data_IF_761149390446
#
_entry.id   IF_761149390446
#
_cell.length_a   1.000
_cell.length_b   1.000
_cell.length_c   1.000
_cell.angle_alpha   90.00
_cell.angle_beta   90.00
_cell.angle_gamma   90.00
#
_symmetry.space_group_name_H-M   'P 1'
#
loop_
_entity.id
_entity.type
_entity.pdbx_description
1 polymer ?
#
# COMPACT_ATOMS: atom_id res chain seq x y z
N UNK A 1 -11.62 4.59 0.96
CA UNK A 1 -12.41 5.49 0.85
C UNK A 1 -12.14 5.51 -0.40
N UNK A 2 -13.23 5.64 -1.66
CA UNK A 2 -13.56 6.56 -3.01
C UNK A 2 -14.66 6.74 -3.60
N UNK A 3 -14.66 7.16 -4.54
CA UNK A 3 -16.41 7.21 -5.68
C UNK A 3 -16.23 5.96 -6.58
N UNK A 4 -16.67 4.51 -5.89
CA UNK A 4 -16.83 3.43 -7.23
C UNK A 4 -17.88 3.86 -8.30
N UNK A 5 -19.04 4.10 -7.98
CA UNK A 5 -20.17 4.52 -8.81
C UNK A 5 -19.71 5.40 -9.84
N UNK A 6 -19.09 6.94 -9.45
CA UNK A 6 -19.00 7.85 -10.22
C UNK A 6 -20.30 8.69 -9.60
N UNK A 7 -20.80 8.86 -8.56
CA UNK A 7 -22.22 9.85 -8.35
C UNK A 7 -21.74 10.80 -7.08
N UNK A 8 -20.66 10.83 -7.48
CA UNK A 8 -19.75 12.13 -6.32
C UNK A 8 -20.14 11.86 -4.78
N UNK A 9 -20.49 10.49 -4.59
CA UNK A 9 -20.51 10.17 -2.87
C UNK A 9 -19.28 9.65 -2.56
N UNK A 10 -18.81 9.72 -1.12
CA UNK A 10 -18.12 8.16 -0.82
C UNK A 10 -18.80 7.15 -0.49
N UNK A 11 -17.86 6.15 -1.34
CA UNK A 11 -17.98 4.76 -0.67
C UNK A 11 -16.97 4.56 -0.22
N UNK A 12 -17.22 3.27 0.53
CA UNK A 12 -16.40 2.43 1.91
C UNK A 12 -16.04 0.80 1.01
N UNK A 13 -14.93 0.57 1.58
CA UNK A 13 -14.28 -1.11 0.58
C UNK A 13 -13.93 -1.42 2.46
N UNK A 14 -13.97 -2.05 3.02
CA UNK A 14 -13.19 -2.59 4.25
C UNK A 14 -12.88 -4.35 4.10
N UNK A 15 -11.53 -4.55 4.46
CA UNK A 15 -11.30 -5.98 4.64
C UNK A 15 -11.96 -7.00 5.71
N UNK A 16 -12.25 -7.76 5.34
CA UNK A 16 -12.45 -8.82 6.52
C UNK A 16 -11.57 -9.78 6.69
N UNK A 17 -10.60 -9.47 7.82
CA UNK A 17 -9.43 -10.64 7.81
C UNK A 17 -9.93 -12.00 8.12
N UNK A 18 -11.04 -12.40 8.57
CA UNK A 18 -11.39 -13.50 9.53
C UNK A 18 -12.08 -14.05 8.80
N UNK A 19 -12.97 -13.65 7.43
CA UNK A 19 -14.10 -13.64 6.77
C UNK A 19 -12.96 -14.42 4.81
N UNK A 20 -11.57 -13.91 5.14
CA UNK A 20 -11.20 -13.53 3.39
C UNK A 20 -11.92 -12.82 2.45
N UNK A 21 -12.60 -11.83 3.09
CA UNK A 21 -13.14 -11.18 1.55
C UNK A 21 -13.06 -9.51 1.70
N UNK A 22 -13.48 -8.90 0.61
CA UNK A 22 -13.35 -7.22 0.94
C UNK A 22 -15.15 -7.03 1.00
N UNK A 23 -15.79 -6.70 1.46
CA UNK A 23 -17.04 -5.59 1.88
C UNK A 23 -17.33 -4.60 1.43
N UNK A 24 -18.19 -4.09 0.06
CA UNK A 24 -17.94 -2.87 -0.22
C UNK A 24 -19.61 -1.89 -0.73
N UNK A 25 -19.39 -0.93 0.09
CA UNK A 25 -21.14 -0.22 0.84
C UNK A 25 -20.99 1.13 -0.33
N UNK A 26 -21.88 1.48 -0.92
CA UNK A 26 -22.28 2.77 -1.86
C UNK A 26 -22.79 4.04 -1.09
N UNK A 27 -22.11 5.09 -0.85
CA UNK A 27 -22.59 5.73 0.12
C UNK A 27 -23.89 6.59 -0.59
N UNK A 28 -24.64 7.02 0.26
CA UNK A 28 -25.83 7.73 -0.09
C UNK A 28 -25.40 9.25 0.25
N UNK A 29 -24.17 9.82 0.71
CA UNK A 29 -24.02 11.23 0.68
C UNK A 29 -24.47 11.80 1.97
N UNK A 30 -25.32 11.10 2.71
CA UNK A 30 -25.86 11.60 4.00
C UNK A 30 -25.38 10.70 5.39
N UNK A 31 -23.83 9.99 5.23
CA UNK A 31 -23.57 9.31 6.53
C UNK A 31 -24.22 7.62 6.37
N UNK A 32 -25.63 7.59 5.41
CA UNK A 32 -25.39 6.13 5.56
C UNK A 32 -25.45 5.48 4.11
N UNK A 33 -25.36 4.40 4.25
CA UNK A 33 -24.39 3.29 2.72
C UNK A 33 -25.68 1.95 2.37
N UNK A 34 -25.38 1.85 1.63
CA UNK A 34 -26.16 0.49 0.82
C UNK A 34 -26.08 -0.72 1.79
N UNK A 35 -26.52 -2.05 1.47
CA UNK A 35 -25.94 -3.41 1.32
C UNK A 35 -25.10 -3.36 1.33
N UNK A 36 -24.30 -4.40 1.63
CA UNK A 36 -22.40 -4.98 1.25
C UNK A 36 -22.70 -5.62 0.12
N UNK A 37 -21.84 -5.09 -0.79
CA UNK A 37 -21.04 -6.11 -2.04
C UNK A 37 -20.23 -7.02 -1.59
N UNK A 38 -19.89 -7.97 -1.46
CA UNK A 38 -18.64 -9.37 -0.95
C UNK A 38 -18.35 -9.94 -1.73
N UNK A 39 -17.19 -9.39 -2.05
CA UNK A 39 -16.06 -9.91 -2.57
C UNK A 39 -15.04 -10.98 -2.33
N UNK A 40 -15.20 -11.95 -2.64
CA UNK A 40 -14.45 -13.03 -1.54
C UNK A 40 -12.52 -13.27 -2.52
N UNK A 41 -12.03 -13.41 -1.20
CA UNK A 41 -10.67 -13.93 -1.81
C UNK A 41 -10.08 -15.73 -1.46
N UNK A 42 -8.89 -16.03 -1.72
CA UNK A 42 -9.14 -17.35 -1.38
C UNK A 42 -9.00 -17.59 -0.18
N UNK A 43 -9.66 -18.75 0.23
CA UNK A 43 -9.27 -18.86 2.10
C UNK A 43 -8.20 -19.12 2.47
N UNK A 44 -8.00 -18.58 3.48
CA UNK A 44 -6.40 -18.14 4.17
C UNK A 44 -6.03 -17.21 3.50
N UNK A 45 -6.31 -16.30 3.09
CA UNK A 45 -5.75 -14.91 2.27
C UNK A 45 -5.69 -13.83 3.85
N UNK A 46 -6.39 -13.95 4.29
CA UNK A 46 -6.35 -12.88 5.65
C UNK A 46 -5.98 -11.09 5.05
N UNK A 47 -6.98 -10.60 4.60
CA UNK A 47 -6.71 -9.22 3.89
C UNK A 47 -6.51 -8.68 5.59
N UNK A 48 -5.46 -7.64 5.65
CA UNK A 48 -4.77 -6.61 6.17
C UNK A 48 -5.39 -5.08 5.99
N UNK A 49 -4.53 -5.06 5.06
CA UNK A 49 -4.83 -3.19 4.41
C UNK A 49 -5.02 -3.48 2.87
N UNK A 50 -5.88 -2.12 2.82
CA UNK A 50 -6.04 -1.87 1.37
C UNK A 50 -6.29 -0.37 1.19
N UNK A 51 -6.23 -0.31 -0.28
CA UNK A 51 -5.76 0.94 -1.10
C UNK A 51 -6.72 1.29 -2.04
N UNK A 52 -7.25 2.62 -2.62
CA UNK A 52 -8.44 2.68 -3.63
C UNK A 52 -7.50 3.61 -4.52
N UNK A 53 -7.22 2.92 -5.74
CA UNK A 53 -7.16 4.07 -7.09
C UNK A 53 -7.19 3.40 -8.17
N UNK A 54 -7.26 4.19 -9.53
CA UNK A 54 -7.01 3.51 -10.81
C UNK A 54 -5.98 3.05 -11.69
N UNK A 55 -5.66 1.88 -11.36
CA UNK A 55 -4.47 1.42 -11.42
C UNK A 55 -4.44 1.01 -12.97
N UNK A 56 -5.12 0.63 -13.87
CA UNK A 56 -5.56 0.27 -14.77
C UNK A 56 -5.84 1.34 -16.16
N UNK A 57 -6.01 2.78 -15.45
CA UNK A 57 -6.19 4.54 -16.24
C UNK A 57 -7.22 3.90 -16.91
N UNK A 58 -8.74 3.15 -16.62
CA UNK A 58 -9.59 3.21 -17.70
C UNK A 58 -10.63 4.58 -16.61
N UNK A 59 -10.50 5.38 -15.41
CA UNK A 59 -11.16 6.59 -15.06
C UNK A 59 -12.19 5.76 -13.82
N UNK A 60 -12.17 4.37 -13.48
CA UNK A 60 -12.87 3.67 -12.43
C UNK A 60 -11.92 3.40 -11.41
N UNK A 61 -12.23 3.64 -10.44
CA UNK A 61 -11.33 3.21 -8.69
C UNK A 61 -11.35 2.07 -8.81
N UNK A 62 -10.40 1.00 -8.62
CA UNK A 62 -9.77 -0.03 -8.29
C UNK A 62 -9.66 -0.35 -6.89
N UNK A 63 -9.03 -1.75 -6.45
CA UNK A 63 -8.65 -1.58 -5.24
C UNK A 63 -7.64 -2.83 -5.19
N UNK A 64 -6.80 -2.43 -4.32
CA UNK A 64 -5.19 -3.09 -3.85
C UNK A 64 -5.57 -3.44 -2.48
N UNK A 65 -4.85 -4.63 -1.85
CA UNK A 65 -5.24 -5.60 -0.78
C UNK A 65 -4.13 -6.29 -0.50
N UNK A 66 -3.60 -6.24 0.45
CA UNK A 66 -2.53 -6.97 1.08
C UNK A 66 -3.22 -8.08 1.88
N UNK A 67 -2.67 -9.39 1.49
CA UNK A 67 -3.41 -10.32 2.15
C UNK A 67 -2.08 -11.17 2.60
N UNK A 68 -2.15 -10.64 4.16
CA UNK A 68 -1.11 -11.49 5.14
C UNK A 68 -1.08 -13.19 4.82
N UNK A 69 -1.67 -13.54 5.14
CA UNK A 69 -1.45 -15.20 4.73
C UNK A 69 -1.67 -16.09 4.21
N UNK A 70 -1.81 -15.09 2.96
CA UNK A 70 -1.78 -15.33 1.42
C UNK A 70 -1.25 -15.27 0.88
N UNK A 71 -0.17 -14.52 0.91
CA UNK A 71 1.75 -14.00 0.87
C UNK A 71 1.62 -13.48 -0.47
N UNK A 72 0.33 -12.58 -0.57
CA UNK A 72 0.16 -12.06 -1.85
C UNK A 72 -0.54 -10.93 -1.79
N UNK A 73 -0.71 -9.71 -2.99
CA UNK A 73 -1.26 -8.35 -3.12
C UNK A 73 -2.39 -8.91 -3.79
N UNK A 74 -3.59 -8.86 -3.87
CA UNK A 74 -4.83 -9.11 -4.49
C UNK A 74 -5.34 -7.76 -5.15
N UNK A 75 -5.83 -8.05 -6.65
CA UNK A 75 -6.13 -6.43 -7.05
C UNK A 75 -7.42 -6.47 -7.77
N UNK A 76 -8.34 -5.80 -7.33
CA UNK A 76 -9.85 -5.65 -7.83
C UNK A 76 -9.39 -4.36 -8.70
N UNK A 77 -10.12 -4.52 -9.90
CA UNK A 77 -10.56 -4.00 -10.83
C UNK A 77 -11.72 -3.41 -11.47
N UNK A 78 -12.17 -2.29 -10.80
CA UNK A 78 -13.55 -1.69 -11.35
C UNK A 78 -14.18 -1.99 -12.30
N UNK A 79 -15.53 -1.72 -12.15
CA UNK A 79 -16.26 -1.22 -13.75
C UNK A 79 -16.59 0.25 -13.63
N UNK A 80 -16.57 0.90 -12.69
CA UNK A 80 -16.67 2.38 -12.65
C UNK A 80 -18.26 2.27 -12.10
N UNK A 81 -19.05 1.64 -11.99
CA UNK A 81 -20.68 1.30 -11.24
C UNK A 81 -21.07 0.86 -9.95
N UNK A 82 -19.33 0.90 -9.21
CA UNK A 82 -19.30 0.50 -8.05
C UNK A 82 -19.31 -1.25 -7.86
N UNK A 83 -18.96 -1.52 -8.81
CA UNK A 83 -19.05 -2.67 -8.95
C UNK A 83 -17.17 -3.59 -9.40
N UNK A 84 -17.08 -4.43 -8.99
CA UNK A 84 -15.37 -5.38 -9.08
C UNK A 84 -15.30 -6.36 -10.01
N UNK A 85 -14.38 -6.80 -10.56
CA UNK A 85 -13.46 -8.02 -11.06
C UNK A 85 -13.82 -8.67 -10.16
N UNK A 86 -13.49 -10.12 -10.75
CA UNK A 86 -12.48 -11.49 -9.36
C UNK A 86 -11.43 -10.37 -9.35
N UNK A 87 -10.65 -10.91 -7.93
CA UNK A 87 -9.27 -10.47 -7.73
C UNK A 87 -7.68 -11.22 -8.57
N UNK A 88 -7.33 -10.56 -9.40
CA UNK A 88 -6.06 -10.79 -9.70
C UNK A 88 -5.01 -10.86 -8.63
N UNK A 89 -3.91 -12.08 -8.72
CA UNK A 89 -3.56 -12.42 -6.91
C UNK A 89 -1.45 -12.19 -7.81
N UNK A 90 -1.01 -11.23 -6.87
CA UNK A 90 0.71 -11.32 -7.42
C UNK A 90 1.60 -11.25 -5.70
N UNK A 91 2.09 -12.50 -6.18
CA UNK A 91 3.10 -13.18 -5.19
C UNK A 91 3.85 -12.12 -4.86
N UNK A 92 3.82 -12.15 -3.30
CA UNK A 92 5.07 -11.18 -2.84
C UNK A 92 6.05 -12.13 -2.01
N UNK A 93 6.67 -13.06 -2.14
CA UNK A 93 7.59 -14.10 -1.90
C UNK A 93 7.24 -15.05 -1.01
N UNK A 94 6.93 -16.22 -0.68
CA UNK A 94 6.47 -17.53 -0.43
C UNK A 94 5.55 -17.57 1.12
N UNK A 95 6.53 -16.64 2.21
CA UNK A 95 6.36 -16.51 3.59
C UNK A 95 6.64 -14.80 3.65
N UNK A 96 5.86 -14.07 2.51
CA UNK A 96 5.95 -12.56 3.01
C UNK A 96 5.35 -12.08 4.19
N UNK A 97 4.09 -12.19 4.02
CA UNK A 97 3.24 -11.45 4.97
C UNK A 97 3.42 -10.25 4.88
N UNK A 98 2.47 -9.82 3.79
CA UNK A 98 2.36 -8.47 3.29
C UNK A 98 1.69 -7.78 4.69
N UNK A 99 1.85 -6.40 5.20
CA UNK A 99 1.51 -5.92 6.12
C UNK A 99 0.23 -4.60 5.71
N UNK A 100 1.44 -4.11 4.73
CA UNK A 100 0.93 -2.58 4.43
C UNK A 100 1.08 -2.40 2.88
N UNK A 101 0.43 -2.04 2.08
CA UNK A 101 1.15 -1.07 0.75
C UNK A 101 0.74 0.15 0.44
N UNK A 102 1.66 0.54 -0.16
CA UNK A 102 1.35 1.92 -1.02
C UNK A 102 1.97 2.28 -2.43
N UNK A 103 1.55 2.85 -2.91
CA UNK A 103 1.53 3.32 -4.45
C UNK A 103 2.56 4.40 -4.94
N UNK A 104 3.03 4.53 -6.16
CA UNK A 104 3.36 5.69 -6.35
C UNK A 104 4.14 5.12 -7.93
N UNK A 105 4.65 5.73 -9.20
CA UNK A 105 5.23 5.74 -10.09
C UNK A 105 6.79 5.75 -9.64
N UNK A 106 7.27 4.53 -9.70
CA UNK A 106 8.32 4.00 -8.91
C UNK A 106 9.69 4.25 -10.31
N UNK A 107 9.40 4.11 -11.48
CA UNK A 107 10.07 3.72 -12.69
C UNK A 107 10.05 4.84 -13.82
N UNK A 108 9.60 6.11 -13.37
CA UNK A 108 9.12 6.97 -14.37
C UNK A 108 8.21 6.27 -15.51
N UNK A 109 7.35 5.34 -15.45
CA UNK A 109 6.71 5.15 -17.01
C UNK A 109 5.51 5.69 -16.86
N UNK A 110 4.96 6.41 -15.77
CA UNK A 110 3.86 7.19 -15.44
C UNK A 110 2.33 6.05 -15.06
N UNK A 111 2.43 5.17 -14.91
CA UNK A 111 1.76 3.60 -14.21
C UNK A 111 1.70 3.67 -12.20
N UNK A 112 1.08 3.46 -11.81
CA UNK A 112 1.06 3.22 -10.43
C UNK A 112 1.22 1.78 -10.54
N UNK A 113 2.64 1.91 -9.58
CA UNK A 113 3.32 0.76 -9.20
C UNK A 113 2.65 0.52 -7.69
N UNK A 114 3.29 -0.65 -7.09
CA UNK A 114 2.51 -0.75 -5.46
C UNK A 114 4.02 -1.46 -4.90
N UNK A 115 4.61 -0.66 -4.00
CA UNK A 115 5.33 -1.06 -2.63
C UNK A 115 4.61 -2.10 -1.77
N UNK A 116 5.09 -3.16 -1.20
CA UNK A 116 4.46 -4.38 -0.41
C UNK A 116 5.24 -4.17 0.96
N UNK A 117 5.09 -3.97 1.73
CA UNK A 117 5.81 -4.11 3.11
C UNK A 117 5.70 -5.49 3.96
N UNK A 118 6.63 -6.18 3.36
CA UNK A 118 6.58 -7.73 3.76
C UNK A 118 7.01 -7.84 5.40
N UNK A 119 5.91 -8.06 6.37
CA UNK A 119 6.78 -8.05 7.91
C UNK A 119 7.59 -9.46 8.49
N UNK A 120 7.05 -10.54 7.62
CA UNK A 120 8.37 -12.34 7.75
C UNK A 120 9.48 -12.02 6.89
N UNK A 121 9.18 -11.84 6.11
CA UNK A 121 10.91 -11.57 5.19
C UNK A 121 11.51 -10.31 5.48
N UNK A 122 11.19 -9.51 5.94
CA UNK A 122 11.85 -8.44 6.13
C UNK A 122 12.27 -7.68 4.75
N UNK A 123 11.41 -7.12 4.41
CA UNK A 123 12.02 -6.41 2.59
C UNK A 123 10.59 -5.78 2.62
N UNK A 124 10.83 -4.98 1.28
CA UNK A 124 9.95 -4.28 0.60
C UNK A 124 10.22 -5.05 -0.88
N UNK A 125 8.64 -4.93 -1.05
CA UNK A 125 8.72 -6.03 -2.66
C UNK A 125 8.11 -4.78 -3.35
N UNK A 126 8.51 -4.49 -4.77
CA UNK A 126 7.79 -3.68 -5.70
C UNK A 126 7.16 -4.39 -6.63
N UNK A 127 6.10 -4.17 -7.26
CA UNK A 127 5.18 -4.44 -7.87
C UNK A 127 4.60 -3.80 -8.94
N UNK A 128 5.60 -3.89 -10.46
CA UNK A 128 5.53 -2.67 -11.29
C UNK A 128 3.86 -2.73 -12.20
N UNK A 129 3.68 -1.88 -12.35
CA UNK A 129 2.31 -2.03 -13.13
C UNK A 129 2.74 -2.17 -14.31
N UNK A 130 2.47 -3.18 -15.29
CA UNK A 130 2.80 -3.60 -16.68
C UNK A 130 1.63 -3.63 -17.20
N UNK A 131 1.63 -2.92 -18.20
CA UNK A 131 -0.31 -3.07 -19.33
C UNK A 131 -1.24 -2.64 -18.74
N UNK A 132 -1.65 -1.94 -17.82
CA UNK A 132 -2.65 -1.15 -17.09
C UNK A 132 -3.50 -2.54 -16.60
N UNK A 133 -2.96 -3.62 -16.66
CA UNK A 133 -4.01 -4.76 -16.24
C UNK A 133 -3.27 -5.69 -15.30
N UNK A 134 -1.63 -5.37 -15.39
CA UNK A 134 -0.78 -7.23 -15.20
C UNK A 134 0.05 -6.18 -13.91
N UNK A 135 0.55 -6.39 -12.86
CA UNK A 135 1.77 -6.09 -12.10
C UNK A 135 2.64 -7.42 -12.68
N UNK A 136 4.03 -7.02 -12.13
CA UNK A 136 5.34 -7.79 -12.48
C UNK A 136 5.88 -8.00 -11.05
N UNK A 137 6.74 -8.81 -10.82
CA UNK A 137 7.22 -8.83 -9.65
C UNK A 137 8.61 -8.45 -9.99
N UNK A 138 9.00 -7.26 -9.82
CA UNK A 138 10.52 -6.86 -10.12
C UNK A 138 11.81 -6.93 -9.00
N UNK A 139 11.58 -6.59 -7.76
CA UNK A 139 12.02 -5.69 -7.09
C UNK A 139 11.87 -6.08 -5.49
N UNK A 140 13.03 -7.03 -4.50
CA UNK A 140 12.80 -6.79 -3.07
C UNK A 140 13.83 -6.33 -2.88
N UNK A 141 13.02 -5.71 -1.78
CA UNK A 141 14.25 -4.52 -0.87
C UNK A 141 14.73 -5.08 0.52
N UNK A 142 15.80 -6.01 0.84
CA UNK A 142 15.63 -5.80 2.16
C UNK A 142 15.65 -4.82 3.22
N UNK A 143 15.38 -5.35 4.35
CA UNK A 143 15.52 -4.44 5.71
C UNK A 143 16.43 -4.73 6.64
N UNK A 144 17.06 -4.22 7.69
CA UNK A 144 17.75 -4.38 8.39
C UNK A 144 17.40 -5.36 9.08
N UNK A 145 18.43 -6.78 9.84
CA UNK A 145 18.16 -7.57 10.17
C UNK A 145 17.38 -7.35 11.68
N UNK A 146 16.01 -7.90 11.94
CA UNK A 146 15.51 -7.69 12.90
C UNK A 146 14.58 -6.85 13.10
N UNK A 147 14.41 -5.67 11.98
CA UNK A 147 13.65 -4.72 11.99
C UNK A 147 12.17 -5.61 11.48
N UNK A 148 11.52 -5.07 12.49
CA UNK A 148 9.64 -5.35 11.84
C UNK A 148 9.03 -4.70 11.31
N UNK A 149 8.45 -4.83 10.46
CA UNK A 149 7.75 -3.43 9.33
C UNK A 149 6.60 -3.59 10.21
N UNK A 150 5.77 -2.53 9.83
CA UNK A 150 4.95 -1.75 10.40
C UNK A 150 3.65 -1.15 9.22
N UNK A 151 4.56 -0.42 8.56
CA UNK A 151 3.43 0.64 7.86
C UNK A 151 4.63 0.92 6.83
N UNK A 152 4.24 1.34 5.56
CA UNK A 152 4.57 1.77 4.61
C UNK A 152 3.98 3.28 3.94
N UNK A 153 5.17 4.41 3.68
CA UNK A 153 4.09 5.15 2.72
C UNK A 153 5.15 5.82 1.63
N UNK A 154 4.95 6.42 0.48
CA UNK A 154 5.70 7.08 -0.07
C UNK A 154 5.37 8.89 -0.56
N UNK A 155 6.74 9.45 -0.05
CA UNK A 155 6.57 10.80 -0.94
C UNK A 155 8.17 11.18 -1.37
N UNK A 156 8.20 12.66 -1.91
CA UNK A 156 9.50 12.93 -2.25
C UNK A 156 9.86 13.53 -0.80
N UNK A 157 10.80 13.10 0.06
CA UNK A 157 11.42 13.66 1.26
C UNK A 157 12.72 14.02 1.30
N UNK A 158 13.58 14.10 0.12
CA UNK A 158 15.06 14.90 0.46
C UNK A 158 14.22 16.09 -0.82
N UNK A 159 13.71 16.54 -1.93
CA UNK A 159 13.37 17.50 -2.20
C UNK A 159 13.76 17.60 -3.76
N UNK A 160 14.10 16.25 -4.43
CA UNK A 160 14.78 15.97 -5.88
C UNK A 160 13.36 15.17 -6.56
N UNK A 161 12.40 15.21 -6.25
CA UNK A 161 10.95 15.86 -7.07
C UNK A 161 11.07 13.48 -7.51
N UNK A 162 11.59 12.99 -6.79
CA UNK A 162 11.64 11.64 -7.16
C UNK A 162 10.66 10.78 -5.66
N UNK A 163 9.96 9.79 -6.24
CA UNK A 163 9.36 9.10 -4.99
C UNK A 163 9.99 8.25 -4.13
N UNK A 164 10.41 8.70 -2.97
CA UNK A 164 10.99 7.66 -1.93
C UNK A 164 10.12 6.84 -1.23
N UNK A 165 10.43 5.56 -0.85
CA UNK A 165 9.39 4.72 0.63
C UNK A 165 10.67 5.32 1.45
N UNK A 166 9.17 5.36 2.36
CA UNK A 166 8.99 5.78 4.01
C UNK A 166 8.49 4.25 4.59
N UNK A 167 8.92 3.66 5.60
CA UNK A 167 8.94 2.24 6.43
C UNK A 167 9.15 2.72 8.05
N UNK A 168 8.15 2.19 8.31
CA UNK A 168 7.79 2.59 10.35
C UNK A 168 7.91 1.06 10.79
N UNK A 169 8.36 1.18 11.40
CA UNK A 169 8.62 -0.54 12.48
C UNK A 169 9.06 -0.50 13.61
N UNK A 170 10.10 -1.48 13.92
CA UNK A 170 10.78 -1.71 15.08
C UNK A 170 11.51 -2.56 14.93
N UNK A 171 12.93 -1.21 14.63
CA UNK A 171 14.60 -1.93 14.63
C UNK A 171 15.22 -2.11 15.80
N UNK A 172 16.53 -2.70 15.52
CA UNK A 172 17.25 -2.46 16.70
C UNK A 172 17.83 -1.55 17.73
N UNK A 173 17.54 -0.98 18.96
CA UNK A 173 17.55 0.51 19.74
C UNK A 173 15.94 1.26 19.72
N UNK A 174 16.83 2.37 19.32
CA UNK A 174 15.20 3.17 18.56
C UNK A 174 14.88 3.84 17.48
N UNK A 175 15.90 2.81 15.60
CA UNK A 175 15.62 2.70 15.20
C UNK A 175 14.31 2.29 14.48
N UNK A 176 13.03 3.27 14.33
CA UNK A 176 11.94 2.94 14.05
C UNK A 176 11.60 3.56 12.86
N UNK A 177 12.40 4.45 12.35
CA UNK A 177 11.78 4.48 10.79
C UNK A 177 13.11 4.81 9.60
N UNK A 178 12.78 3.86 8.34
CA UNK A 178 13.84 4.03 7.47
C UNK A 178 13.31 4.59 6.17
N UNK A 179 13.93 5.07 5.74
CA UNK A 179 13.96 5.83 4.52
C UNK A 179 14.68 5.29 3.22
N UNK A 180 14.65 4.70 1.20
CA UNK A 180 14.66 3.92 0.98
C UNK A 180 14.13 5.48 -0.61
N UNK A 181 15.54 5.97 -0.58
CA UNK A 181 15.28 7.35 -1.67
C UNK A 181 15.44 6.56 -3.26
N UNK A 182 14.39 7.02 -3.82
CA UNK A 182 14.05 5.98 -5.27
C UNK A 182 15.01 7.13 -6.51
N UNK A 183 15.47 6.00 -7.43
CA UNK A 183 16.08 6.73 -8.47
C UNK A 183 15.50 6.81 -9.69
N UNK A 184 14.13 6.70 -9.64
CA UNK A 184 13.56 7.02 -10.71
C UNK A 184 13.36 6.06 -12.11
N UNK A 185 13.92 4.66 -11.56
CA UNK A 185 14.24 3.56 -12.25
C UNK A 185 13.66 2.72 -12.04
N UNK A 186 12.91 2.57 -11.16
CA UNK A 186 12.12 1.54 -10.15
C UNK A 186 12.98 0.91 -8.84
N UNK A 187 14.36 1.54 -9.02
CA UNK A 187 15.74 1.19 -7.80
C UNK A 187 15.34 1.99 -6.96
N UNK A 188 15.95 1.84 -5.64
CA UNK A 188 16.33 2.29 -4.12
C UNK A 188 17.56 2.61 -4.16
N UNK A 189 18.33 3.48 -3.63
CA UNK A 189 19.49 3.45 -2.69
C UNK A 189 19.20 2.41 -2.05
N UNK A 190 20.51 2.33 -0.84
CA UNK A 190 20.70 2.12 0.12
C UNK A 190 19.62 2.55 1.39
N UNK A 191 18.52 1.57 2.23
CA UNK A 191 17.88 2.61 3.31
C UNK A 191 18.67 3.51 3.89
N UNK A 192 18.55 4.65 4.70
CA UNK A 192 18.81 5.46 5.82
C UNK A 192 18.44 4.88 6.87
N UNK A 193 18.20 4.75 8.46
CA UNK A 193 17.92 4.78 9.37
C UNK A 193 17.28 6.15 10.29
N UNK A 194 16.13 5.83 10.84
CA UNK A 194 15.77 7.20 11.80
C UNK A 194 15.48 6.79 13.09
N UNK A 195 15.62 7.89 13.86
CA UNK A 195 15.19 6.72 15.34
C UNK A 195 13.89 8.15 15.92
N UNK A 196 12.65 7.31 16.57
CA UNK A 196 11.73 8.67 16.73
C UNK A 196 12.22 8.82 18.20
N UNK A 197 13.04 8.37 19.14
CA UNK A 197 13.55 8.73 20.14
C UNK A 197 13.07 8.22 21.04
N UNK A 198 12.33 7.11 20.75
CA UNK A 198 11.72 6.14 21.98
C UNK A 198 11.99 4.39 21.45
N UNK A 199 12.00 3.48 22.32
CA UNK A 199 12.45 2.45 21.64
C UNK A 199 10.97 1.53 21.56
N UNK A 200 9.72 2.13 21.50
CA UNK A 200 8.30 1.85 21.14
C UNK A 200 8.46 1.65 19.67
N UNK A 201 7.77 0.73 18.91
CA UNK A 201 7.89 0.43 17.53
C UNK A 201 6.32 2.25 17.47
N UNK A 202 6.82 1.97 16.18
CA UNK A 202 6.33 3.16 14.68
C UNK A 202 5.21 2.47 14.17
N UNK A 203 4.01 2.11 14.69
CA UNK A 203 2.77 1.38 14.51
C UNK A 203 2.34 1.84 12.88
N UNK A 204 1.82 3.39 12.64
CA UNK A 204 1.93 4.10 11.31
C UNK A 204 2.77 5.50 11.34
N UNK A 205 3.08 5.59 10.24
CA UNK A 205 3.59 7.07 9.56
C UNK A 205 2.60 7.54 8.98
N UNK A 206 2.51 8.68 8.71
CA UNK A 206 2.29 9.87 7.81
C UNK A 206 3.18 11.09 7.67
N UNK A 207 3.10 11.39 6.74
CA UNK A 207 3.68 12.17 6.20
C UNK A 207 3.01 13.21 5.57
N UNK A 208 3.45 14.89 6.04
CA UNK A 208 2.41 16.16 5.74
C UNK A 208 3.54 17.24 6.74
N UNK A 209 3.60 18.38 5.70
CA UNK A 209 4.39 19.75 6.41
C UNK A 209 3.77 20.20 7.57
N UNK A 210 4.33 19.90 8.82
CA UNK A 210 3.33 20.04 9.99
C UNK A 210 4.09 21.16 10.77
N UNK A 211 5.43 21.89 10.16
CA UNK A 211 6.15 23.33 10.85
C UNK A 211 5.83 24.22 10.02
N UNK A 212 5.63 24.44 8.93
CA UNK A 212 5.17 24.68 7.34
C UNK A 212 6.39 25.32 6.98
N UNK A 213 7.10 24.74 7.21
CA UNK A 213 8.72 25.04 6.37
C UNK A 213 8.94 24.92 5.23
N UNK A 214 7.88 24.07 4.31
CA UNK A 214 7.89 23.58 2.52
C UNK A 214 8.22 22.27 2.49
N UNK A 215 9.10 22.17 3.62
CA UNK A 215 9.43 20.41 3.69
C UNK A 215 8.88 19.33 4.41
N UNK A 216 8.77 17.85 4.37
CA UNK A 216 8.35 16.88 4.47
C UNK A 216 8.30 16.81 6.10
N UNK A 217 7.47 16.63 6.96
CA UNK A 217 7.78 15.88 8.03
C UNK A 217 6.64 14.45 8.81
N UNK A 218 7.33 13.40 9.23
CA UNK A 218 7.36 12.88 9.72
C UNK A 218 6.55 12.64 10.97
N UNK A 219 5.20 12.17 10.92
CA UNK A 219 4.30 12.00 12.50
C UNK A 219 3.89 10.15 12.79
N UNK A 220 4.39 9.81 13.64
CA UNK A 220 4.18 8.49 13.82
C UNK A 220 3.51 8.35 14.95
#
# INVERSE_FOLDING_TARGET
MGDFNKDNKLDIAVAFQKDDNVGVFKGYGNGSFSEQIVYKLPNGSSPVWLIVHDFNKDNAQDMAVANSDGNNVGIFLGYGNGTFRNASLYSTGSDSAPCSIAIGDFNGDNRMDIAAANVKDGNIVILFGYNNEIFMLEAAYGVEPGFVLKSIVVDDVNGDTILDIIISGQGSGRNNIGVLYGLNDGTFLVRKSYSTGVTAAALSIAIADFDNDDGKDFVT
#
